data_IF_396699450926
#
_entry.id   IF_396699450926
#
_cell.length_a   1.000
_cell.length_b   1.000
_cell.length_c   1.000
_cell.angle_alpha   90.00
_cell.angle_beta   90.00
_cell.angle_gamma   90.00
#
_symmetry.space_group_name_H-M   'P 1'
#
loop_
_entity.id
_entity.type
_entity.pdbx_description
1 polymer ?
#
# COMPACT_ATOMS: atom_id res chain seq x y z
N UNK A 1 4.81 -18.70 1.13
CA UNK A 1 5.27 -17.58 1.33
C UNK A 1 7.14 -17.23 0.57
N UNK A 2 6.90 -16.08 0.16
CA UNK A 2 8.22 -15.26 -0.05
C UNK A 2 9.45 -15.55 0.82
N UNK A 3 10.63 -16.23 -0.03
CA UNK A 3 11.77 -16.25 1.38
C UNK A 3 12.58 -15.04 1.44
N UNK A 4 12.32 -14.16 0.36
CA UNK A 4 12.97 -12.28 0.75
C UNK A 4 11.94 -11.67 -0.14
N UNK A 5 12.33 -10.36 0.17
CA UNK A 5 11.64 -9.15 -0.54
C UNK A 5 12.45 -8.23 -1.16
N UNK A 6 12.38 -7.92 -2.42
CA UNK A 6 13.07 -6.73 -2.64
C UNK A 6 12.82 -5.32 -2.42
N UNK A 7 13.88 -4.38 -2.26
CA UNK A 7 13.65 -3.26 -1.76
C UNK A 7 14.51 -2.51 -2.85
N UNK A 8 14.17 -1.58 -3.53
CA UNK A 8 14.63 -1.07 -4.81
C UNK A 8 16.07 0.17 -4.22
N UNK A 9 16.76 0.28 -4.98
CA UNK A 9 18.06 0.97 -4.37
C UNK A 9 17.87 2.38 -4.52
N UNK A 10 16.68 2.94 -5.03
CA UNK A 10 16.26 4.09 -4.79
C UNK A 10 15.34 4.62 -3.65
N UNK A 11 15.55 3.54 -2.82
CA UNK A 11 14.61 3.73 -1.64
C UNK A 11 15.35 4.89 -0.24
N UNK A 12 16.17 4.66 -0.83
CA UNK A 12 17.21 5.92 0.20
C UNK A 12 17.05 7.37 -0.39
N UNK A 13 17.45 7.37 -1.69
CA UNK A 13 17.09 8.53 -2.20
C UNK A 13 15.19 9.03 -2.52
N UNK A 14 14.35 8.35 -2.13
CA UNK A 14 13.42 8.90 -2.18
C UNK A 14 13.17 10.06 -0.86
N UNK A 15 12.23 11.37 -1.64
CA UNK A 15 11.97 12.49 -1.18
C UNK A 15 11.55 12.20 0.13
N UNK A 16 10.30 11.17 0.12
CA UNK A 16 9.61 11.20 1.40
C UNK A 16 10.29 10.37 2.51
N UNK A 17 11.37 9.41 1.96
CA UNK A 17 12.37 8.03 2.93
C UNK A 17 13.78 9.51 3.50
N UNK A 18 14.16 10.15 2.63
CA UNK A 18 14.91 11.14 3.21
C UNK A 18 14.37 12.02 4.11
N UNK A 19 13.42 12.84 4.45
CA UNK A 19 12.39 13.36 4.99
C UNK A 19 12.03 12.59 6.73
N UNK A 20 12.03 11.51 6.61
CA UNK A 20 11.92 10.85 7.92
C UNK A 20 12.73 10.33 9.07
N UNK A 21 12.40 10.38 9.77
CA UNK A 21 13.60 9.86 11.15
C UNK A 21 14.15 8.71 11.15
N UNK A 22 15.39 8.49 11.80
CA UNK A 22 15.78 6.91 11.72
C UNK A 22 14.99 5.87 12.39
N UNK A 23 14.19 6.07 13.09
CA UNK A 23 13.01 5.41 13.78
C UNK A 23 12.06 5.18 12.53
N UNK A 24 11.57 6.16 12.51
CA UNK A 24 10.54 6.02 11.01
C UNK A 24 11.09 5.35 9.87
N UNK A 25 12.35 5.57 9.45
CA UNK A 25 12.93 4.63 8.35
C UNK A 25 12.99 3.25 8.67
N UNK A 26 13.52 3.19 9.69
CA UNK A 26 13.52 1.41 10.25
C UNK A 26 12.03 1.06 10.03
N UNK A 27 11.62 1.74 10.60
CA UNK A 27 9.63 1.08 10.56
C UNK A 27 9.06 0.90 9.59
N UNK A 28 9.22 1.71 8.89
CA UNK A 28 8.95 1.46 7.08
C UNK A 28 9.57 0.39 6.30
N UNK A 29 10.85 0.42 6.88
CA UNK A 29 11.58 -0.51 5.91
C UNK A 29 11.42 -1.97 6.00
N UNK A 30 10.73 -1.83 7.79
CA UNK A 30 9.91 -3.19 8.18
C UNK A 30 8.78 -3.36 7.82
N UNK A 31 7.93 -2.50 7.70
CA UNK A 31 6.31 -2.45 7.19
C UNK A 31 6.85 -3.12 5.66
N UNK A 32 7.65 -2.92 4.81
CA UNK A 32 7.94 -3.34 3.28
C UNK A 32 8.30 -4.54 3.53
N UNK A 33 9.07 -5.09 4.51
CA UNK A 33 9.44 -6.43 4.03
C UNK A 33 9.69 -7.48 5.41
N UNK A 34 8.66 -7.23 6.35
CA UNK A 34 8.40 -8.25 7.53
C UNK A 34 8.11 -9.34 6.82
N UNK A 35 8.60 -10.48 7.69
CA UNK A 35 7.81 -12.12 7.43
C UNK A 35 6.01 -12.45 6.87
N UNK A 36 5.19 -11.05 7.17
CA UNK A 36 3.57 -11.25 7.20
C UNK A 36 3.76 -10.51 5.91
N UNK A 37 4.55 -9.72 5.15
CA UNK A 37 4.27 -9.22 4.25
C UNK A 37 3.90 -9.40 2.44
N UNK A 38 2.58 -9.36 1.71
CA UNK A 38 1.67 -10.23 0.94
C UNK A 38 2.59 -9.56 -0.65
N UNK A 39 1.64 -10.21 -1.62
CA UNK A 39 2.32 -9.45 -3.01
C UNK A 39 1.10 -8.35 -3.25
N UNK A 40 -0.21 -8.89 -2.56
CA UNK A 40 -0.72 -7.51 -3.05
C UNK A 40 -0.47 -6.56 -1.61
N UNK A 41 0.24 -6.63 -0.82
CA UNK A 41 0.34 -5.19 -0.04
C UNK A 41 -0.61 -4.95 0.73
N UNK A 42 -1.21 -5.56 1.40
CA UNK A 42 -2.51 -5.81 2.51
C UNK A 42 -2.06 -7.39 3.26
N UNK A 43 -1.93 -7.49 4.79
CA UNK A 43 -1.19 -8.62 4.78
C UNK A 43 -1.65 -8.04 7.05
N UNK A 44 -2.12 -9.33 7.75
CA UNK A 44 -2.29 -9.01 9.00
C UNK A 44 -1.17 -9.11 9.57
N UNK A 45 -1.33 -7.80 10.58
CA UNK A 45 -0.44 -7.50 11.45
C UNK A 45 -0.83 -7.01 12.74
N UNK A 46 -0.76 -8.04 13.49
CA UNK A 46 -0.67 -7.83 15.04
C UNK A 46 0.19 -6.98 15.98
N UNK A 47 -0.15 -5.81 16.54
CA UNK A 47 0.70 -5.00 17.29
C UNK A 47 2.10 -6.27 18.37
N UNK A 48 1.23 -7.40 18.98
CA UNK A 48 2.35 -7.95 19.37
C UNK A 48 3.21 -8.52 18.94
N UNK A 49 3.09 -9.09 17.07
CA UNK A 49 4.38 -9.75 16.18
C UNK A 49 5.14 -8.44 16.04
N UNK A 50 4.82 -7.17 15.32
CA UNK A 50 5.53 -5.82 15.58
C UNK A 50 6.59 -5.71 16.85
N UNK A 51 5.85 -5.96 18.10
CA UNK A 51 6.79 -5.68 19.07
C UNK A 51 7.88 -6.54 19.32
N UNK A 52 7.79 -7.89 18.80
CA UNK A 52 8.71 -8.99 19.13
C UNK A 52 9.99 -8.97 17.58
N UNK A 53 9.30 -8.06 16.60
CA UNK A 53 10.17 -8.07 15.73
C UNK A 53 10.84 -6.96 15.61
N UNK A 54 10.72 -5.98 16.13
CA UNK A 54 11.15 -4.48 16.09
C UNK A 54 11.62 -4.66 17.48
N UNK A 55 11.24 -4.97 18.54
CA UNK A 55 11.55 -4.75 19.96
C UNK A 55 10.74 -3.21 20.46
N UNK A 56 10.71 -2.98 19.48
CA UNK A 56 9.29 -1.84 20.36
C UNK A 56 8.38 -1.81 21.56
N UNK A 57 7.87 -1.17 22.20
CA UNK A 57 6.78 -1.20 22.77
C UNK A 57 5.60 -0.98 22.19
N UNK A 58 4.20 -1.23 22.46
CA UNK A 58 2.81 -1.25 22.46
C UNK A 58 2.73 0.40 21.49
N UNK A 59 2.92 1.29 22.51
CA UNK A 59 2.88 2.35 22.59
C UNK A 59 3.73 3.56 21.43
N UNK A 60 4.95 2.41 21.57
CA UNK A 60 5.72 2.98 19.94
C UNK A 60 4.67 2.59 18.53
N UNK A 61 4.60 1.29 18.62
CA UNK A 61 3.91 0.82 17.56
C UNK A 61 2.85 1.53 16.71
N UNK A 62 1.75 1.86 18.10
CA UNK A 62 0.91 2.62 17.60
C UNK A 62 1.09 3.99 17.36
N UNK A 63 1.86 4.31 17.79
CA UNK A 63 2.38 6.11 17.36
C UNK A 63 2.70 5.80 15.92
N UNK A 64 3.68 5.10 15.99
CA UNK A 64 4.29 5.04 14.17
C UNK A 64 3.22 4.68 12.91
N UNK A 65 2.79 3.57 13.56
CA UNK A 65 1.81 3.31 12.41
C UNK A 65 0.94 4.61 12.47
N UNK A 66 -0.23 5.23 13.65
CA UNK A 66 -0.67 6.05 13.19
C UNK A 66 -0.04 7.32 12.31
N UNK A 67 1.20 7.57 12.63
CA UNK A 67 1.96 8.97 11.84
C UNK A 67 2.34 8.12 10.45
N UNK A 68 2.22 6.85 10.05
CA UNK A 68 2.26 6.53 8.53
C UNK A 68 1.08 6.57 8.23
N UNK A 69 -0.12 6.43 8.54
CA UNK A 69 -1.41 7.00 8.30
C UNK A 69 -1.37 8.22 7.71
N UNK A 70 -1.37 9.17 8.98
CA UNK A 70 -0.77 10.57 8.65
C UNK A 70 -0.46 10.95 7.61
N UNK A 71 1.07 9.93 7.07
CA UNK A 71 1.59 10.40 6.29
C UNK A 71 1.23 9.66 4.60
N UNK A 72 -0.08 9.51 4.40
CA UNK A 72 -0.88 8.58 3.77
C UNK A 72 -0.16 7.54 2.53
N UNK A 73 0.38 6.85 3.76
CA UNK A 73 1.49 5.83 3.17
C UNK A 73 1.19 4.51 3.46
N UNK A 74 0.15 3.79 4.81
CA UNK A 74 -0.23 3.17 5.27
C UNK A 74 -2.06 3.44 5.55
N UNK A 75 -2.58 2.22 5.63
CA UNK A 75 -3.71 2.53 6.69
C UNK A 75 -4.07 0.92 7.65
N UNK A 76 -3.82 1.42 8.81
CA UNK A 76 -4.68 -0.08 9.83
C UNK A 76 -5.92 0.09 10.00
N UNK A 77 -6.48 -1.37 10.23
CA UNK A 77 -7.83 -1.89 10.35
C UNK A 77 -7.54 -2.50 12.23
N UNK A 78 -7.96 -1.87 12.91
CA UNK A 78 -7.80 -2.20 14.05
C UNK A 78 -8.30 -3.34 14.40
N UNK A 79 -9.90 -3.64 13.99
CA UNK A 79 -10.61 -4.70 14.56
C UNK A 79 -10.10 -5.99 13.40
N UNK A 80 -9.52 -5.63 12.32
CA UNK A 80 -9.01 -6.73 11.40
C UNK A 80 -7.65 -7.35 11.98
N UNK A 81 -6.84 -6.21 12.35
CA UNK A 81 -5.31 -6.42 12.41
C UNK A 81 -4.76 -6.30 11.04
N UNK A 82 -5.14 -5.84 10.37
CA UNK A 82 -4.70 -5.52 8.58
C UNK A 82 -4.11 -4.34 8.22
N UNK A 83 -2.97 -4.59 7.70
CA UNK A 83 -2.19 -3.28 7.38
C UNK A 83 -2.42 -3.28 5.63
N UNK A 84 -2.96 -1.63 4.78
CA UNK A 84 -2.69 -1.84 3.83
C UNK A 84 -1.69 -0.86 3.67
N UNK A 85 -0.82 -1.59 3.01
CA UNK A 85 0.55 -0.23 1.99
C UNK A 85 -0.22 0.07 0.92
N UNK A 86 -0.60 1.63 1.32
CA UNK A 86 -1.10 2.80 -0.47
C UNK A 86 0.54 2.70 -0.91
N UNK A 87 -0.21 2.12 -2.48
CA UNK A 87 1.03 2.71 -4.09
C UNK A 87 1.62 1.25 -3.83
N UNK A 88 1.58 0.67 -3.28
CA UNK A 88 1.90 -0.90 -3.42
C UNK A 88 2.40 -1.71 -4.89
N UNK A 89 1.22 -1.49 -5.32
CA UNK A 89 0.98 -2.05 -6.34
C UNK A 89 2.38 -1.18 -7.68
N UNK A 90 2.55 0.26 -7.23
CA UNK A 90 3.70 0.74 -8.09
C UNK A 90 5.15 -0.01 -8.60
N UNK A 91 5.39 -0.52 -7.46
CA UNK A 91 6.22 -1.47 -7.21
C UNK A 91 6.66 -3.10 -7.47
N UNK A 92 5.26 -3.48 -6.73
CA UNK A 92 5.63 -4.72 -6.61
C UNK A 92 4.31 -5.77 -7.77
N UNK A 93 3.38 -5.00 -7.93
CA UNK A 93 2.64 -5.33 -8.95
C UNK A 93 3.26 -5.98 -10.85
N UNK A 94 2.92 -6.94 -11.33
CA UNK A 94 3.36 -7.42 -12.42
C UNK A 94 2.09 -7.83 -13.69
N UNK A 95 2.26 -7.91 -14.64
CA UNK A 95 1.74 -7.91 -15.56
C UNK A 95 1.95 -10.13 -15.75
N UNK A 96 3.05 -10.48 -15.19
CA UNK A 96 3.23 -11.63 -14.81
C UNK A 96 1.47 -12.94 -14.41
N UNK A 97 0.95 -13.83 -15.02
CA UNK A 97 -0.11 -14.82 -14.40
C UNK A 97 -0.08 -15.18 -13.62
N UNK A 98 1.14 -15.43 -13.03
CA UNK A 98 1.59 -15.95 -11.67
C UNK A 98 1.66 -15.20 -10.57
N UNK A 99 1.91 -13.36 -10.75
CA UNK A 99 1.98 -12.59 -9.58
C UNK A 99 0.64 -12.39 -9.49
N UNK A 100 -0.20 -12.28 -10.75
CA UNK A 100 -1.28 -11.60 -10.59
C UNK A 100 -2.38 -12.82 -9.96
N UNK A 101 -2.26 -14.00 -10.13
CA UNK A 101 -3.09 -14.82 -9.54
C UNK A 101 -2.74 -14.97 -8.33
N UNK A 102 -1.45 -14.97 -7.78
CA UNK A 102 -1.05 -14.60 -6.56
C UNK A 102 -2.15 -13.48 -5.72
N UNK A 103 -1.66 -12.52 -6.08
CA UNK A 103 -2.04 -11.24 -5.91
C UNK A 103 -3.88 -11.66 -5.64
N UNK A 104 -4.79 -12.06 -6.65
CA UNK A 104 -5.95 -12.19 -6.88
C UNK A 104 -6.13 -13.13 -5.25
N UNK A 105 -5.37 -14.04 -5.01
CA UNK A 105 -5.89 -15.28 -4.17
C UNK A 105 -5.70 -14.71 -2.27
N UNK A 106 -4.51 -13.63 -3.05
CA UNK A 106 -4.41 -12.92 -0.97
C UNK A 106 -5.28 -12.24 -0.63
N UNK A 107 -5.85 -11.24 -2.08
CA UNK A 107 -6.90 -10.06 -1.64
C UNK A 107 -8.29 -11.15 -1.30
N UNK A 108 -8.84 -12.16 -1.72
CA UNK A 108 -9.67 -12.61 -1.23
C UNK A 108 -9.87 -13.30 0.32
N UNK A 109 -8.47 -13.55 0.84
CA UNK A 109 -8.14 -13.73 1.79
C UNK A 109 -8.41 -12.54 3.02
N UNK A 110 -8.78 -11.56 2.46
CA UNK A 110 -8.50 -10.38 3.35
C UNK A 110 -9.92 -10.09 3.89
N UNK A 111 -9.77 -9.88 4.90
CA UNK A 111 -11.26 -9.64 6.49
C UNK A 111 -11.84 -8.09 5.98
N UNK A 112 -10.84 -7.02 5.64
CA UNK A 112 -11.51 -5.73 5.67
C UNK A 112 -11.82 -5.66 4.50
N UNK A 113 -13.42 -5.27 4.29
CA UNK A 113 -14.32 -5.35 3.20
C UNK A 113 -13.26 -4.21 2.34
N UNK A 114 -13.24 -3.06 3.21
CA UNK A 114 -12.74 -1.56 2.49
C UNK A 114 -11.29 -2.00 2.13
N UNK A 115 -10.47 -2.53 2.74
CA UNK A 115 -9.13 -2.98 1.53
C UNK A 115 -9.08 -3.97 0.61
N UNK A 116 -10.46 -4.79 0.78
CA UNK A 116 -10.40 -5.74 -0.79
C UNK A 116 -11.46 -4.55 -1.46
N UNK A 117 -12.04 -4.24 -1.27
CA UNK A 117 -12.70 -3.28 -2.48
C UNK A 117 -11.85 -2.37 -2.97
N UNK A 118 -10.62 -1.66 -2.23
CA UNK A 118 -10.13 -0.68 -2.25
C UNK A 118 -8.67 -1.60 -3.76
N UNK A 119 -8.15 -2.74 -3.20
CA UNK A 119 -7.42 -3.86 -3.80
C UNK A 119 -7.86 -4.14 -5.24
N UNK A 120 -9.11 -4.60 -5.42
CA UNK A 120 -9.87 -4.45 -6.54
C UNK A 120 -10.03 -3.82 -7.31
N UNK A 121 -10.30 -2.63 -7.11
CA UNK A 121 -9.98 -1.30 -7.80
C UNK A 121 -8.53 -1.21 -8.32
N UNK A 122 -7.53 -1.15 -7.76
CA UNK A 122 -6.46 -1.53 -7.67
C UNK A 122 -6.08 -2.09 -9.17
N UNK A 123 -6.74 -3.30 -8.87
CA UNK A 123 -6.60 -4.26 -9.86
C UNK A 123 -7.22 -4.18 -11.47
N UNK A 124 -7.97 -3.65 -11.67
CA UNK A 124 -8.87 -3.33 -12.29
C UNK A 124 -7.72 -2.22 -13.45
N UNK A 125 -7.92 -1.27 -12.46
CA UNK A 125 -6.82 0.20 -12.92
C UNK A 125 -5.45 -0.30 -13.66
N UNK A 126 -4.62 -1.50 -13.07
CA UNK A 126 -3.75 -2.03 -13.55
C UNK A 126 -3.91 -2.81 -14.67
N UNK A 127 -5.33 -2.91 -14.72
CA UNK A 127 -5.62 -3.75 -16.22
C UNK A 127 -5.59 -5.53 -16.11
N UNK A 128 -6.04 -5.91 -14.69
CA UNK A 128 -5.95 -7.38 -14.50
C UNK A 128 -7.65 -7.37 -14.96
N UNK A 129 -7.61 -8.56 -15.51
CA UNK A 129 -8.48 -9.26 -16.08
C UNK A 129 -9.36 -10.19 -14.16
N UNK A 130 -10.21 -9.12 -13.97
CA UNK A 130 -11.04 -9.94 -13.13
C UNK A 130 -12.82 -10.02 -13.42
N UNK A 131 -13.06 -11.28 -13.33
CA UNK A 131 -14.72 -11.81 -13.78
C UNK A 131 -15.46 -10.85 -12.93
N UNK A 132 -16.22 -9.58 -13.23
CA UNK A 132 -16.79 -8.80 -12.57
C UNK A 132 -18.41 -9.91 -12.27
N UNK A 133 -18.41 -10.85 -12.09
CA UNK A 133 -19.69 -11.62 -11.38
C UNK A 133 -20.15 -11.76 -10.15
N UNK A 134 -18.85 -11.45 -9.51
CA UNK A 134 -18.54 -11.64 -8.01
C UNK A 134 -18.28 -10.27 -6.90
N UNK A 135 -18.31 -9.17 -7.64
CA UNK A 135 -18.22 -7.89 -7.36
C UNK A 135 -19.84 -7.22 -7.58
N UNK A 136 -20.40 -7.50 -6.53
CA UNK A 136 -21.75 -6.28 -5.89
C UNK A 136 -21.13 -4.97 -5.93
N UNK A 137 -20.67 -4.61 -6.62
CA UNK A 137 -20.26 -2.97 -6.92
C UNK A 137 -21.16 -1.83 -7.28
N UNK A 138 -22.29 -2.09 -7.74
CA UNK A 138 -23.41 -1.61 -8.48
C UNK A 138 -24.20 -0.66 -7.39
N UNK A 139 -24.61 -1.11 -6.26
CA UNK A 139 -24.86 -0.12 -4.77
C UNK A 139 -24.23 0.84 -3.98
N UNK A 140 -23.15 0.70 -4.04
CA UNK A 140 -22.21 1.37 -2.85
C UNK A 140 -21.87 2.62 -3.37
N UNK A 141 -22.53 3.07 -4.75
CA UNK A 141 -21.67 4.88 -5.04
C UNK A 141 -21.58 5.88 -4.30
N UNK A 142 -22.40 5.88 -3.23
CA UNK A 142 -22.84 7.21 -2.71
C UNK A 142 -22.43 7.64 -0.99
N UNK A 143 -21.55 6.97 -0.88
CA UNK A 143 -21.32 6.99 0.90
C UNK A 143 -19.79 6.49 0.87
N UNK A 144 -19.21 5.81 0.40
CA UNK A 144 -17.87 5.39 0.48
C UNK A 144 -16.93 6.47 -0.29
N UNK A 145 -17.59 7.37 -1.50
CA UNK A 145 -16.50 7.98 -2.29
C UNK A 145 -15.28 9.10 -1.30
N UNK A 146 -16.71 9.34 -0.19
CA UNK A 146 -16.09 10.48 0.84
C UNK A 146 -14.98 9.89 1.79
N UNK A 147 -14.77 8.53 2.52
CA UNK A 147 -13.36 8.24 2.72
C UNK A 147 -12.70 8.13 1.98
N UNK A 148 -12.33 7.07 1.01
CA UNK A 148 -11.58 6.70 -0.06
C UNK A 148 -11.28 8.24 -1.14
N UNK A 149 -11.67 8.80 -1.46
CA UNK A 149 -11.27 10.18 -1.97
C UNK A 149 -10.15 11.14 -0.64
N UNK A 150 -10.56 11.21 0.65
CA UNK A 150 -9.92 11.33 1.63
C UNK A 150 -8.24 9.98 2.03
N UNK A 151 -8.45 8.79 0.96
CA UNK A 151 -7.00 8.32 0.87
C UNK A 151 -6.49 8.66 -0.31
N UNK A 152 -6.66 9.44 -1.72
CA UNK A 152 -6.46 10.11 -2.91
C UNK A 152 -5.83 11.36 -3.25
N UNK A 153 -6.13 12.20 -1.87
CA UNK A 153 -5.92 13.27 -1.87
C UNK A 153 -3.86 13.00 -1.97
N UNK A 154 -3.49 14.11 -3.18
CA UNK A 154 -2.27 14.65 -3.39
C UNK A 154 -1.20 13.31 -4.22
N UNK A 155 -1.43 12.90 -5.32
CA UNK A 155 -0.36 12.66 -6.37
C UNK A 155 -0.52 12.59 -7.54
N UNK A 156 -1.32 13.12 -7.70
CA UNK A 156 -2.27 13.56 -9.25
C UNK A 156 -1.17 14.90 -10.12
N UNK A 157 -1.47 15.80 -9.37
CA UNK A 157 -0.59 17.05 -9.76
C UNK A 157 0.65 17.28 -10.07
N UNK A 158 1.43 16.40 -9.25
CA UNK A 158 3.13 17.07 -9.31
C UNK A 158 3.73 15.88 -10.05
N UNK A 159 2.83 14.75 -10.68
CA UNK A 159 3.09 14.39 -11.71
C UNK A 159 3.41 14.41 -13.30
N UNK A 160 2.05 15.20 -13.37
CA UNK A 160 1.89 15.62 -14.49
C UNK A 160 2.67 17.18 -14.68
N UNK A 161 2.82 17.96 -13.67
CA UNK A 161 3.67 18.97 -13.88
C UNK A 161 5.92 18.60 -14.44
N UNK A 162 5.55 17.41 -13.08
CA UNK A 162 7.14 17.07 -14.13
C UNK A 162 7.10 16.44 -15.26
N UNK A 163 6.22 15.76 -15.76
CA UNK A 163 6.14 15.69 -17.13
C UNK A 163 6.48 17.03 -18.18
N UNK A 164 5.49 17.70 -18.05
CA UNK A 164 5.48 18.70 -18.86
C UNK A 164 6.48 19.28 -18.88
N UNK A 165 7.18 19.88 -17.69
CA UNK A 165 8.72 20.31 -17.76
C UNK A 165 9.73 19.58 -18.46
N UNK A 166 9.58 18.02 -18.64
CA UNK A 166 10.92 17.28 -19.23
C UNK A 166 10.06 17.07 -20.74
N UNK A 167 8.92 17.48 -21.47
CA UNK A 167 8.91 17.65 -22.98
C UNK A 167 9.24 18.99 -23.06
N UNK A 168 9.25 19.88 -22.15
CA UNK A 168 9.25 21.73 -22.70
C UNK A 168 11.52 21.99 -23.14
N UNK A 169 11.74 21.06 -21.93
CA UNK A 169 12.92 20.55 -22.20
C UNK A 169 13.64 20.07 -23.05
N UNK A 170 13.22 19.07 -24.14
CA UNK A 170 13.47 18.30 -25.28
C UNK A 170 13.27 19.00 -26.65
N UNK A 171 12.29 20.40 -26.50
CA UNK A 171 11.84 20.90 -27.47
C UNK A 171 12.99 22.02 -28.02
N UNK A 172 13.90 22.29 -26.91
CA UNK A 172 15.08 23.38 -27.30
C UNK A 172 16.17 22.85 -27.90
#
# INVERSE_FOLDING_TARGET
>A
MAKYRAIQVDFWEDGFVLDLTPEEKYFYLYLLSNSRTTQCGCYELPYKVVEMQTGYNRETVQKLLKRFEEYGKTSYNEETKEILIKNWHKHNFSKSPKVRNCILKEIEKIKSKNYKDYLYRVCIDYGYPIDTVSIDYKNSNNSLNKDLDSLNIDLGEKEKEKEKEKEKEKEK
#
